data_IF_325893431825
#
_entry.id   IF_325893431825
#
_cell.length_a   1.000
_cell.length_b   1.000
_cell.length_c   1.000
_cell.angle_alpha   90.00
_cell.angle_beta   90.00
_cell.angle_gamma   90.00
#
_symmetry.space_group_name_H-M   'P 1'
#
loop_
_entity.id
_entity.type
_entity.pdbx_description
1 polymer ?
#
# COMPACT_ATOMS: atom_id res chain seq x y z
N UNK A 1 4.01 -20.19 -8.78
CA UNK A 1 3.73 -18.71 -9.80
C UNK A 1 2.29 -18.85 -9.91
N UNK A 2 1.61 -19.66 -10.88
CA UNK A 2 0.38 -19.59 -10.92
C UNK A 2 -0.61 -18.93 -9.58
N UNK A 3 -0.55 -20.30 -8.55
CA UNK A 3 -1.44 -19.66 -6.97
C UNK A 3 -0.98 -18.02 -6.77
N UNK A 4 -0.05 -17.43 -7.09
CA UNK A 4 0.25 -16.47 -6.34
C UNK A 4 -0.36 -15.07 -7.55
N UNK A 5 -0.27 -15.69 -8.62
CA UNK A 5 -1.31 -14.75 -9.81
C UNK A 5 -2.61 -15.03 -9.84
N UNK A 6 -3.20 -16.05 -8.82
CA UNK A 6 -4.97 -16.07 -8.95
C UNK A 6 -5.34 -16.73 -10.54
N UNK A 7 -3.97 -17.56 -11.52
CA UNK A 7 -4.62 -18.43 -12.31
C UNK A 7 -5.27 -19.57 -12.28
N UNK A 8 -6.01 -19.81 -13.09
CA UNK A 8 -7.06 -21.12 -13.00
C UNK A 8 -6.22 -22.94 -13.06
N UNK A 9 -4.92 -22.63 -14.03
CA UNK A 9 -4.28 -23.35 -14.34
C UNK A 9 -2.74 -23.13 -14.77
N UNK A 10 -1.78 -24.35 -14.39
CA UNK A 10 -0.42 -23.00 -14.91
C UNK A 10 0.09 -23.62 -16.05
N UNK A 11 -0.98 -24.21 -16.82
CA UNK A 11 -0.95 -24.29 -18.23
C UNK A 11 -0.95 -23.00 -19.18
N UNK A 12 0.28 -22.61 -20.12
CA UNK A 12 0.02 -21.39 -20.81
C UNK A 12 0.62 -20.52 -20.32
N UNK A 13 1.30 -20.17 -18.71
CA UNK A 13 1.97 -19.53 -17.98
C UNK A 13 3.53 -19.59 -18.83
N UNK A 14 3.66 -18.81 -19.55
CA UNK A 14 5.40 -18.76 -20.33
C UNK A 14 5.75 -17.43 -19.60
N UNK A 15 7.56 -17.80 -18.64
CA UNK A 15 8.17 -17.21 -18.16
C UNK A 15 9.26 -16.67 -19.03
N UNK A 16 9.26 -14.95 -19.53
CA UNK A 16 10.01 -14.69 -20.67
C UNK A 16 10.69 -13.68 -19.32
N UNK A 17 12.34 -13.82 -19.81
CA UNK A 17 13.83 -13.36 -18.60
C UNK A 17 13.24 -11.87 -18.98
N UNK A 18 13.79 -11.17 -18.36
CA UNK A 18 13.79 -9.59 -18.56
C UNK A 18 14.95 -9.46 -19.09
N UNK A 19 14.79 -8.32 -19.82
CA UNK A 19 16.10 -7.50 -20.52
C UNK A 19 17.22 -7.66 -19.91
N UNK A 20 18.36 -7.90 -20.04
CA UNK A 20 19.99 -8.00 -19.30
C UNK A 20 20.08 -6.34 -18.92
N UNK A 21 19.98 -6.27 -17.27
CA UNK A 21 19.94 -4.79 -17.15
C UNK A 21 21.59 -4.73 -17.50
N UNK A 22 22.19 -3.52 -17.30
CA UNK A 22 23.50 -2.88 -18.24
C UNK A 22 24.16 -2.32 -16.82
N UNK A 23 25.16 -2.95 -16.50
CA UNK A 23 25.53 -3.18 -15.42
C UNK A 23 25.99 -1.12 -15.42
N UNK A 24 26.21 -0.96 -14.34
CA UNK A 24 26.32 0.86 -14.33
C UNK A 24 25.29 1.97 -14.13
N UNK A 25 24.45 1.51 -14.73
CA UNK A 25 23.46 2.96 -13.99
C UNK A 25 22.94 2.73 -12.66
N UNK A 26 23.13 3.87 -12.39
CA UNK A 26 22.82 4.00 -10.98
C UNK A 26 21.52 4.65 -10.40
N UNK A 27 20.98 4.54 -9.76
CA UNK A 27 19.13 4.89 -9.42
C UNK A 27 19.54 6.23 -9.07
N UNK A 28 18.30 7.33 -9.25
CA UNK A 28 18.33 8.86 -8.87
C UNK A 28 18.32 8.82 -7.03
N UNK A 29 18.73 10.02 -7.20
CA UNK A 29 19.12 10.14 -5.44
C UNK A 29 17.89 9.64 -4.35
N UNK A 30 17.78 9.48 -3.64
CA UNK A 30 16.54 8.74 -2.85
C UNK A 30 15.31 10.09 -2.61
N UNK A 31 16.19 11.42 -2.71
CA UNK A 31 14.90 12.60 -2.47
C UNK A 31 14.26 12.55 -3.76
N UNK A 32 14.72 12.64 -5.11
CA UNK A 32 14.24 13.06 -6.22
C UNK A 32 13.33 11.46 -6.33
N UNK A 33 13.99 10.68 -6.28
CA UNK A 33 12.65 9.62 -6.18
C UNK A 33 11.59 9.47 -5.07
N UNK A 34 11.63 10.03 -3.38
CA UNK A 34 10.34 10.19 -2.93
C UNK A 34 9.80 11.66 -3.43
N UNK A 35 10.59 12.68 -3.82
CA UNK A 35 9.52 13.84 -4.32
C UNK A 35 8.91 13.20 -5.65
N UNK A 36 8.89 12.53 -5.99
CA UNK A 36 7.77 12.02 -7.43
C UNK A 36 6.88 10.80 -6.71
N UNK A 37 7.25 9.51 -5.39
CA UNK A 37 6.88 8.79 -4.84
C UNK A 37 5.27 9.57 -4.10
N UNK A 38 5.85 10.67 -2.98
CA UNK A 38 4.45 10.95 -3.08
C UNK A 38 3.06 11.44 -3.21
N UNK A 39 3.42 12.30 -4.80
CA UNK A 39 2.30 12.51 -5.18
C UNK A 39 1.46 11.43 -5.63
N UNK A 40 2.42 9.77 -6.28
CA UNK A 40 1.80 8.82 -6.58
C UNK A 40 1.45 7.79 -5.60
N UNK A 41 2.10 7.25 -5.04
CA UNK A 41 1.70 6.74 -3.87
C UNK A 41 0.16 6.43 -3.20
N UNK A 42 -0.68 5.72 -3.14
CA UNK A 42 -2.09 5.99 -2.73
C UNK A 42 -1.97 5.93 -1.42
N UNK A 43 -1.00 5.40 -0.47
CA UNK A 43 -1.19 5.27 1.19
C UNK A 43 -0.92 6.64 1.42
N UNK A 44 -0.20 7.52 0.89
CA UNK A 44 -0.27 9.06 1.15
C UNK A 44 -1.47 10.09 0.51
N UNK A 45 -1.86 9.61 -0.28
CA UNK A 45 -3.32 10.25 -0.75
C UNK A 45 -4.25 9.91 0.51
N UNK A 46 -4.19 8.58 0.99
CA UNK A 46 -5.51 8.39 1.52
C UNK A 46 -5.33 8.97 2.68
N UNK A 47 -4.12 9.35 3.69
CA UNK A 47 -3.55 10.03 4.61
C UNK A 47 -4.25 11.66 4.58
N UNK A 48 -4.05 12.14 3.43
CA UNK A 48 -4.24 13.54 3.00
C UNK A 48 -5.72 13.52 2.77
N UNK A 49 -6.37 12.22 2.47
CA UNK A 49 -7.66 12.87 2.06
C UNK A 49 -8.48 12.24 3.92
N UNK A 50 -8.00 11.26 4.56
CA UNK A 50 -8.34 11.02 5.83
C UNK A 50 -8.26 12.97 6.87
N UNK A 51 -7.31 13.45 6.72
CA UNK A 51 -6.86 15.02 7.35
C UNK A 51 -8.09 16.13 6.94
N UNK A 52 -8.24 15.99 5.81
CA UNK A 52 -9.05 16.74 5.10
C UNK A 52 -10.42 16.35 5.57
N UNK A 53 -11.00 14.94 5.92
CA UNK A 53 -12.28 14.17 6.78
C UNK A 53 -12.10 15.11 8.29
N UNK A 54 -10.67 15.00 9.20
CA UNK A 54 -10.67 15.43 10.53
C UNK A 54 -11.10 16.99 10.50
N UNK A 55 -10.54 17.81 9.01
CA UNK A 55 -10.66 19.24 8.91
C UNK A 55 -11.97 19.10 9.03
N UNK A 56 -13.05 18.47 8.22
CA UNK A 56 -14.51 18.76 8.19
C UNK A 56 -15.59 18.25 9.61
N UNK A 57 -14.88 17.32 10.19
CA UNK A 57 -15.22 17.18 11.41
C UNK A 57 -15.27 18.06 12.55
N UNK A 58 -14.40 18.78 12.29
CA UNK A 58 -14.24 20.72 13.46
C UNK A 58 -15.52 21.39 12.93
N UNK A 59 -15.73 21.37 11.79
CA UNK A 59 -16.98 21.92 11.13
C UNK A 59 -18.67 21.16 12.07
N UNK A 60 -18.59 20.06 11.69
CA UNK A 60 -19.79 19.63 12.76
C UNK A 60 -19.71 19.57 13.46
N UNK A 61 -18.63 19.59 14.58
CA UNK A 61 -18.69 20.40 15.66
C UNK A 61 -19.13 21.31 15.89
N UNK A 62 -19.03 22.30 14.97
CA UNK A 62 -19.15 23.84 15.09
C UNK A 62 -20.42 23.62 15.06
N UNK A 63 -21.16 23.11 14.32
CA UNK A 63 -22.72 23.43 13.77
C UNK A 63 -23.54 22.96 15.40
N UNK A 64 -22.85 22.12 16.08
CA UNK A 64 -23.79 21.99 17.83
C UNK A 64 -23.94 23.58 17.90
N UNK A 65 -23.35 24.45 17.36
CA UNK A 65 -23.44 26.04 18.10
C UNK A 65 -24.18 26.77 17.17
N UNK A 66 -25.34 26.03 16.53
CA UNK A 66 -26.40 26.61 15.59
C UNK A 66 -27.73 26.19 15.92
N UNK A 67 -29.03 26.65 15.60
CA UNK A 67 -29.99 26.24 15.99
C UNK A 67 -30.20 25.44 14.76
N UNK A 68 -31.13 23.87 15.49
CA UNK A 68 -31.03 22.98 14.13
C UNK A 68 -33.04 23.12 14.04
N UNK A 69 -33.46 22.75 12.99
CA UNK A 69 -34.91 23.08 12.47
C UNK A 69 -35.05 21.56 11.89
N UNK A 70 -36.28 21.09 12.75
CA UNK A 70 -36.48 19.42 12.42
C UNK A 70 -37.68 20.22 11.80
N UNK A 71 -38.04 18.92 10.54
CA UNK A 71 -39.59 19.02 10.17
C UNK A 71 -39.77 17.14 10.14
N UNK A 72 -40.76 17.00 10.57
CA UNK A 72 -41.47 15.68 10.96
C UNK A 72 -42.77 16.08 10.21
N UNK A 73 -42.88 14.24 9.52
CA UNK A 73 -44.50 14.19 9.40
C UNK A 73 -44.58 12.53 9.66
N UNK A 74 -46.25 12.28 9.97
CA UNK A 74 -46.33 10.87 10.32
C UNK A 74 -47.79 10.64 9.83
N UNK A 75 -48.27 9.33 9.61
CA UNK A 75 -49.48 8.70 9.20
C UNK A 75 -49.46 7.54 10.85
N UNK A 76 -50.74 7.15 10.86
CA UNK A 76 -50.88 6.62 12.31
C UNK A 76 -52.17 6.36 12.24
N UNK A 77 -52.22 4.87 12.55
CA UNK A 77 -53.81 4.17 13.18
C UNK A 77 -53.29 3.23 14.46
N UNK A 78 -54.23 3.02 14.72
CA UNK A 78 -54.11 2.27 16.21
C UNK A 78 -54.99 1.09 16.36
N UNK A 79 -55.22 0.09 16.92
CA UNK A 79 -56.61 -0.99 17.18
C UNK A 79 -55.79 -0.93 18.53
N UNK A 80 -57.32 -0.82 19.33
CA UNK A 80 -57.11 -1.86 20.98
C UNK A 80 -58.33 -2.22 21.20
N UNK A 81 -58.14 -3.60 22.44
CA UNK A 81 -59.28 -3.82 23.00
C UNK A 81 -58.89 -4.08 24.34
N UNK A 82 -59.94 -3.46 25.30
CA UNK A 82 -60.30 -3.53 26.30
C UNK A 82 -60.70 -4.80 26.88
N UNK A 83 -60.66 -5.16 28.17
CA UNK A 83 -61.24 -6.49 28.52
C UNK A 83 -62.21 -5.83 29.34
N UNK A 84 -63.48 -6.65 29.26
CA UNK A 84 -64.87 -6.69 29.82
C UNK A 84 -65.66 -5.51 28.73
N UNK A 85 -65.40 -4.97 27.68
CA UNK A 85 -65.78 -3.80 26.83
C UNK A 85 -66.15 -4.73 25.68
N UNK A 86 -67.23 -4.37 25.06
CA UNK A 86 -67.36 -4.81 23.47
C UNK A 86 -66.36 -3.52 22.40
N UNK A 87 -65.54 -4.43 21.55
CA UNK A 87 -64.69 -3.58 20.93
C UNK A 87 -65.31 -3.27 19.61
N UNK A 88 -65.23 -2.17 19.15
CA UNK A 88 -65.43 -2.01 17.39
C UNK A 88 -64.71 -2.93 17.10
N UNK A 89 -65.11 -3.11 15.39
CA UNK A 89 -64.06 -3.90 14.92
C UNK A 89 -63.11 -3.73 14.71
N UNK A 90 -61.66 -4.48 13.81
CA UNK A 90 -60.67 -3.72 13.72
C UNK A 90 -60.65 -2.71 12.39
N UNK A 91 -61.48 -2.99 11.63
CA UNK A 91 -61.33 -1.86 10.07
C UNK A 91 -62.27 -0.42 10.81
N UNK A 92 -62.99 -0.61 11.51
CA UNK A 92 -63.77 0.34 12.14
C UNK A 92 -62.48 1.28 12.91
N UNK A 93 -61.60 0.50 13.49
CA UNK A 93 -60.70 1.33 14.76
C UNK A 93 -59.56 1.73 14.01
N UNK A 94 -59.46 1.28 12.80
CA UNK A 94 -58.04 1.42 11.64
C UNK A 94 -58.56 2.87 10.95
N UNK A 95 -59.66 3.03 10.56
CA UNK A 95 -60.36 4.16 9.86
C UNK A 95 -60.64 5.32 10.85
N UNK A 96 -60.97 4.84 12.36
CA UNK A 96 -61.34 6.18 13.13
C UNK A 96 -60.41 6.41 13.39
N UNK A 97 -59.63 5.72 13.99
CA UNK A 97 -58.14 6.28 14.52
C UNK A 97 -56.68 6.98 13.84
N UNK A 98 -57.32 7.00 12.27
CA UNK A 98 -56.50 7.42 11.73
C UNK A 98 -56.16 8.65 11.64
N UNK A 99 -54.88 9.02 11.94
CA UNK A 99 -54.17 10.58 11.92
C UNK A 99 -53.28 10.87 11.25
N UNK A 100 -53.10 12.10 10.94
CA UNK A 100 -52.04 12.95 10.15
C UNK A 100 -51.33 14.11 11.04
N UNK A 101 -50.59 13.98 11.20
CA UNK A 101 -49.44 14.99 11.76
C UNK A 101 -48.46 15.78 10.93
N UNK A 102 -48.06 16.90 10.83
CA UNK A 102 -46.87 17.55 10.30
C UNK A 102 -46.59 18.38 11.58
N UNK A 103 -45.31 18.02 11.93
CA UNK A 103 -44.22 19.12 12.75
C UNK A 103 -42.95 19.90 12.32
N UNK A 104 -43.30 20.89 12.91
CA UNK A 104 -41.71 22.14 12.74
C UNK A 104 -41.34 22.10 14.05
N UNK A 105 -40.11 21.69 14.40
CA UNK A 105 -39.32 21.89 15.56
C UNK A 105 -38.03 22.86 15.16
N UNK A 106 -38.31 23.86 15.98
CA UNK A 106 -36.52 25.01 16.31
C UNK A 106 -36.40 24.43 17.69
N UNK A 107 -34.69 24.02 17.71
CA UNK A 107 -34.10 23.90 18.54
C UNK A 107 -32.67 24.96 18.84
N UNK A 108 -32.55 25.68 19.43
CA UNK A 108 -31.80 26.77 19.99
C UNK A 108 -30.93 26.46 21.08
N UNK A 109 -29.73 26.05 21.18
CA UNK A 109 -28.90 25.87 22.06
C UNK A 109 -28.28 26.55 22.77
N UNK A 110 -28.55 27.39 23.97
CA UNK A 110 -28.70 28.41 25.13
C UNK A 110 -27.23 28.44 25.29
N UNK A 111 -27.45 26.95 26.08
CA UNK A 111 -25.94 26.50 27.32
C UNK A 111 -26.21 24.97 27.49
N UNK A 112 -25.24 24.38 27.24
CA UNK A 112 -24.89 22.85 27.07
C UNK A 112 -23.61 22.22 27.50
N UNK A 113 -23.36 23.11 28.78
CA UNK A 113 -22.67 22.92 29.66
C UNK A 113 -21.10 23.01 28.64
N UNK A 114 -21.08 23.56 28.32
CA UNK A 114 -19.75 23.31 27.65
C UNK A 114 -19.33 22.35 26.74
N UNK A 115 -20.54 21.48 26.56
CA UNK A 115 -20.19 19.90 25.59
C UNK A 115 -19.80 20.55 24.08
N UNK A 116 -20.12 21.47 23.48
CA UNK A 116 -19.97 21.85 21.76
C UNK A 116 -18.51 22.32 22.24
N UNK A 117 -17.88 23.48 23.03
CA UNK A 117 -16.67 23.41 23.54
C UNK A 117 -15.68 22.65 22.97
N UNK A 118 -16.19 21.44 24.07
CA UNK A 118 -15.34 20.58 23.85
C UNK A 118 -15.38 19.18 23.05
N UNK A 119 -16.14 19.53 22.55
CA UNK A 119 -16.25 18.83 20.79
C UNK A 119 -15.27 19.25 20.44
N UNK A 120 -15.74 20.99 20.32
CA UNK A 120 -14.91 21.00 18.81
C UNK A 120 -13.33 21.21 19.40
N UNK A 121 -12.76 21.37 20.41
CA UNK A 121 -11.39 21.52 21.07
C UNK A 121 -11.19 19.81 20.66
N UNK A 122 -11.85 18.50 21.26
CA UNK A 122 -11.36 17.19 20.53
C UNK A 122 -10.80 17.09 19.16
N UNK A 123 -12.05 17.56 18.52
CA UNK A 123 -11.95 17.41 16.67
C UNK A 123 -10.74 18.35 16.46
N UNK A 124 -10.28 19.08 17.09
CA UNK A 124 -9.18 19.95 16.78
C UNK A 124 -8.04 19.03 16.60
N UNK A 125 -7.60 18.61 18.45
CA UNK A 125 -6.81 17.51 18.22
C UNK A 125 -6.91 16.45 17.70
N UNK A 126 -7.98 15.68 17.24
CA UNK A 126 -7.96 14.73 16.19
C UNK A 126 -7.64 15.00 14.75
N UNK A 127 -7.32 16.24 14.29
CA UNK A 127 -6.69 16.81 13.19
C UNK A 127 -5.38 16.83 13.53
N UNK A 128 -4.52 17.77 14.64
CA UNK A 128 -3.59 17.86 14.88
C UNK A 128 -3.05 16.06 14.63
N UNK A 129 -3.43 15.36 15.73
CA UNK A 129 -3.05 13.39 15.62
C UNK A 129 -3.15 13.36 14.40
N UNK A 130 -3.79 13.16 13.01
CA UNK A 130 -4.05 12.86 11.91
C UNK A 130 -2.92 13.96 11.29
N UNK A 131 -2.46 14.82 11.38
CA UNK A 131 -1.44 15.76 10.68
C UNK A 131 -0.01 14.90 10.97
N UNK A 132 0.27 14.37 12.27
CA UNK A 132 1.26 13.41 12.19
C UNK A 132 1.58 12.17 11.67
N UNK A 133 0.48 11.62 11.89
CA UNK A 133 0.40 9.98 11.17
C UNK A 133 0.55 10.12 9.63
N UNK A 134 -0.05 11.59 9.14
CA UNK A 134 0.64 11.70 7.58
C UNK A 134 1.99 11.94 7.52
N UNK A 135 2.52 12.50 8.64
CA UNK A 135 4.27 12.78 8.71
C UNK A 135 5.10 11.89 8.76
N UNK A 136 4.49 11.00 10.12
CA UNK A 136 4.85 9.10 10.33
C UNK A 136 4.93 8.47 8.74
N UNK A 137 3.53 8.23 7.87
CA UNK A 137 3.55 7.82 6.13
C UNK A 137 4.33 7.85 5.58
N UNK A 138 4.36 9.78 5.01
CA UNK A 138 5.71 9.93 4.49
C UNK A 138 7.13 9.47 5.15
N UNK A 139 7.37 9.80 6.32
CA UNK A 139 8.75 9.46 6.74
C UNK A 139 8.93 7.88 6.88
N UNK A 140 8.27 7.14 6.58
CA UNK A 140 8.07 5.35 6.80
C UNK A 140 8.32 5.01 5.11
N UNK A 141 7.66 6.05 3.99
CA UNK A 141 7.71 6.10 2.20
C UNK A 141 9.46 6.20 2.35
N UNK A 142 9.63 7.03 2.79
CA UNK A 142 11.46 7.75 2.79
C UNK A 142 12.23 7.37 3.30
N UNK A 143 11.98 6.32 4.04
CA UNK A 143 12.95 5.41 4.52
C UNK A 143 12.81 4.01 3.81
N UNK A 144 11.56 3.94 3.51
CA UNK A 144 11.54 2.58 2.59
C UNK A 144 12.28 2.83 1.11
N UNK A 145 12.84 3.94 0.29
CA UNK A 145 12.68 4.22 -0.64
C UNK A 145 14.45 4.65 -0.46
N UNK A 146 14.89 5.00 0.84
CA UNK A 146 16.51 4.87 1.07
C UNK A 146 16.88 3.42 1.60
N UNK A 147 15.99 2.25 1.53
CA UNK A 147 16.69 1.28 1.86
C UNK A 147 16.44 0.40 0.58
N UNK A 148 15.48 0.95 -0.54
CA UNK A 148 15.05 0.25 -1.71
C UNK A 148 16.33 1.00 -2.23
N UNK A 149 16.64 2.01 -2.36
CA UNK A 149 18.18 2.23 -3.21
C UNK A 149 19.35 1.86 -3.08
N UNK A 150 19.86 1.96 -1.61
CA UNK A 150 20.86 1.07 -1.07
C UNK A 150 20.97 -0.53 -1.17
N UNK A 151 20.01 -1.29 -1.28
CA UNK A 151 19.72 -2.84 -1.87
C UNK A 151 20.13 -2.50 -3.38
N UNK A 152 19.55 -1.28 -3.92
CA UNK A 152 19.94 -1.13 -5.76
C UNK A 152 21.36 -1.28 -5.47
N UNK A 153 22.24 -0.10 -5.06
CA UNK A 153 23.75 0.04 -4.70
C UNK A 153 24.45 -1.00 -4.51
N UNK A 154 24.09 -1.85 -4.06
CA UNK A 154 24.91 -3.10 -3.15
C UNK A 154 24.73 -4.45 -4.10
N UNK A 155 23.56 -4.33 -4.61
CA UNK A 155 23.28 -5.37 -6.28
C UNK A 155 24.05 -5.26 -7.28
N UNK A 156 24.14 -3.65 -7.31
CA UNK A 156 24.94 -3.40 -8.43
C UNK A 156 26.60 -3.78 -8.54
N UNK A 157 27.07 -3.16 -6.99
CA UNK A 157 28.11 -3.59 -6.59
C UNK A 157 28.75 -5.24 -6.49
N UNK A 158 27.63 -6.14 -5.71
CA UNK A 158 27.71 -7.44 -6.15
C UNK A 158 27.74 -7.82 -7.50
N UNK A 159 26.98 -7.75 -8.95
CA UNK A 159 26.73 -8.43 -9.81
C UNK A 159 28.43 -7.62 -10.37
N UNK A 160 28.72 -6.47 -10.41
CA UNK A 160 30.33 -6.13 -10.85
C UNK A 160 31.00 -6.91 -10.76
N UNK A 161 31.26 -7.38 -9.33
CA UNK A 161 32.56 -8.50 -8.74
C UNK A 161 32.19 -9.23 -9.19
N UNK A 162 31.30 -9.74 -8.82
CA UNK A 162 30.21 -11.51 -10.08
C UNK A 162 30.47 -11.64 -11.59
N UNK A 163 30.84 -10.63 -12.51
CA UNK A 163 31.34 -10.27 -13.60
C UNK A 163 33.37 -10.39 -13.71
N UNK A 164 33.76 -10.12 -12.68
CA UNK A 164 35.13 -10.11 -12.73
C UNK A 164 35.38 -11.15 -12.00
N UNK A 165 34.75 -12.31 -10.70
CA UNK A 165 34.71 -13.30 -10.88
C UNK A 165 34.59 -14.38 -11.59
N UNK A 166 34.08 -14.34 -12.46
CA UNK A 166 33.13 -15.70 -13.83
C UNK A 166 34.33 -15.44 -14.64
N UNK A 167 34.68 -14.31 -14.60
CA UNK A 167 36.14 -14.02 -15.57
C UNK A 167 37.27 -14.51 -15.87
N UNK A 168 37.52 -13.88 -14.46
CA UNK A 168 39.05 -14.97 -13.83
C UNK A 168 38.90 -16.79 -13.63
N UNK A 169 37.62 -17.33 -13.40
CA UNK A 169 37.49 -18.74 -13.42
C UNK A 169 37.92 -19.30 -14.66
N UNK A 170 36.93 -18.43 -15.73
CA UNK A 170 36.87 -19.16 -16.82
C UNK A 170 38.46 -18.97 -17.36
N UNK A 171 39.34 -17.67 -17.03
CA UNK A 171 40.51 -17.93 -17.21
C UNK A 171 41.42 -18.97 -16.91
N UNK A 172 40.87 -19.51 -15.69
CA UNK A 172 41.82 -20.62 -14.58
C UNK A 172 41.10 -22.15 -15.44
N UNK A 173 40.03 -21.74 -15.67
CA UNK A 173 39.41 -23.70 -16.35
C UNK A 173 40.29 -23.78 -17.78
N UNK A 174 40.70 -22.09 -18.45
CA UNK A 174 40.91 -22.75 -19.89
C UNK A 174 42.42 -23.14 -19.43
N UNK A 175 43.15 -22.05 -18.65
CA UNK A 175 44.27 -22.39 -18.27
C UNK A 175 44.99 -24.15 -18.21
N UNK A 176 43.82 -24.71 -16.93
CA UNK A 176 43.74 -25.89 -16.38
C UNK A 176 43.68 -27.05 -17.48
N UNK A 177 42.56 -26.38 -18.53
CA UNK A 177 42.35 -27.76 -19.38
C UNK A 177 43.44 -27.42 -20.56
N UNK A 178 44.34 -26.73 -20.78
CA UNK A 178 45.52 -26.63 -21.81
C UNK A 178 46.46 -27.35 -21.25
N UNK A 179 46.60 -27.35 -19.57
CA UNK A 179 47.99 -28.04 -18.61
C UNK A 179 47.37 -29.44 -19.09
N UNK A 180 46.24 -30.18 -18.56
CA UNK A 180 45.75 -31.37 -18.60
C UNK A 180 45.75 -31.82 -20.14
N UNK A 181 45.57 -31.19 -21.04
CA UNK A 181 45.49 -32.03 -22.51
C UNK A 181 47.05 -31.94 -22.93
N UNK A 182 48.28 -31.32 -22.04
CA UNK A 182 49.65 -31.25 -22.34
C UNK A 182 49.74 -32.34 -21.07
N UNK A 183 49.33 -33.11 -20.59
CA UNK A 183 49.54 -34.07 -19.43
C UNK A 183 50.29 -33.34 -18.10
N UNK A 184 50.26 -31.80 -18.12
CA UNK A 184 51.04 -31.01 -16.89
C UNK A 184 49.75 -30.76 -15.61
N UNK A 185 48.63 -31.60 -15.61
CA UNK A 185 47.61 -31.19 -14.77
C UNK A 185 46.60 -33.13 -14.46
N UNK A 186 46.26 -33.08 -13.28
CA UNK A 186 45.34 -34.04 -13.38
C UNK A 186 44.00 -33.84 -13.05
N UNK A 187 43.19 -35.57 -13.50
CA UNK A 187 41.83 -35.03 -13.81
C UNK A 187 41.13 -34.23 -12.33
N UNK A 188 41.74 -34.38 -11.17
CA UNK A 188 40.62 -34.06 -10.24
C UNK A 188 41.21 -32.33 -9.88
N UNK A 189 42.10 -31.86 -10.95
CA UNK A 189 42.36 -30.66 -10.52
C UNK A 189 41.51 -29.31 -11.84
N UNK A 190 41.95 -30.52 -12.89
CA UNK A 190 40.48 -29.92 -13.77
C UNK A 190 38.57 -29.87 -13.70
N UNK A 191 38.63 -31.25 -12.55
CA UNK A 191 37.10 -31.40 -12.09
C UNK A 191 36.97 -29.82 -11.30
N UNK A 192 38.28 -29.45 -10.47
CA UNK A 192 38.32 -28.43 -9.56
C UNK A 192 37.91 -27.02 -10.29
N UNK A 193 38.52 -26.67 -11.74
CA UNK A 193 38.72 -25.35 -12.37
C UNK A 193 37.40 -25.71 -12.95
N UNK A 194 36.83 -26.83 -13.35
CA UNK A 194 35.42 -26.59 -13.65
C UNK A 194 34.39 -26.05 -12.60
N UNK A 195 34.18 -26.92 -11.67
CA UNK A 195 33.78 -26.96 -10.84
C UNK A 195 33.25 -25.25 -9.99
N UNK A 196 34.44 -24.63 -10.00
CA UNK A 196 34.92 -23.29 -9.47
C UNK A 196 34.15 -22.16 -10.30
N UNK A 197 34.64 -22.33 -12.13
CA UNK A 197 33.80 -21.45 -13.55
C UNK A 197 32.57 -21.60 -12.92
N UNK A 198 31.54 -22.96 -12.82
CA UNK A 198 30.30 -22.88 -12.95
C UNK A 198 29.81 -22.76 -11.60
N UNK A 199 30.45 -22.22 -10.76
CA UNK A 199 29.50 -22.05 -9.53
C UNK A 199 29.94 -20.34 -9.58
N UNK A 200 30.69 -19.89 -10.37
CA UNK A 200 30.92 -18.23 -10.97
C UNK A 200 30.41 -17.90 -11.78
N UNK A 201 29.88 -18.71 -12.36
CA UNK A 201 28.86 -18.38 -13.94
C UNK A 201 26.98 -18.16 -12.85
N UNK A 202 26.98 -19.61 -12.02
CA UNK A 202 25.72 -19.45 -11.18
C UNK A 202 25.79 -18.05 -10.48
N UNK A 203 26.61 -17.93 -9.60
CA UNK A 203 26.97 -16.45 -8.91
C UNK A 203 26.69 -15.49 -9.18
N UNK A 204 27.00 -15.19 -10.57
CA UNK A 204 27.01 -14.27 -11.83
C UNK A 204 25.20 -13.76 -12.10
N UNK A 205 25.30 -15.27 -12.69
CA UNK A 205 23.57 -15.03 -12.98
C UNK A 205 22.64 -14.30 -11.74
N UNK A 206 22.81 -15.21 -10.81
CA UNK A 206 21.96 -15.17 -9.80
C UNK A 206 22.06 -13.50 -9.13
N UNK A 207 23.44 -12.88 -9.29
CA UNK A 207 23.74 -11.63 -8.99
C UNK A 207 22.88 -10.26 -10.03
N UNK A 208 22.98 -11.03 -11.41
CA UNK A 208 22.27 -10.00 -12.03
C UNK A 208 20.80 -9.92 -12.29
N UNK A 209 20.38 -11.33 -12.04
CA UNK A 209 18.54 -10.48 -11.84
C UNK A 209 18.22 -10.48 -10.46
N UNK A 210 19.08 -10.51 -9.32
CA UNK A 210 18.86 -9.83 -8.11
C UNK A 210 19.25 -7.83 -8.85
N UNK A 211 20.06 -7.51 -9.16
CA UNK A 211 20.26 -6.12 -9.57
C UNK A 211 19.18 -5.72 -10.65
N UNK A 212 18.61 -6.37 -11.08
CA UNK A 212 17.28 -6.37 -12.41
C UNK A 212 16.29 -5.80 -11.31
N UNK A 213 15.71 -6.52 -10.44
CA UNK A 213 15.04 -6.65 -9.74
C UNK A 213 15.00 -5.50 -8.48
N UNK A 214 15.86 -5.20 -8.16
CA UNK A 214 16.00 -3.69 -7.21
C UNK A 214 15.91 -2.73 -7.86
N UNK A 215 16.65 -2.55 -9.64
CA UNK A 215 16.44 -1.78 -10.33
C UNK A 215 14.74 -1.32 -10.42
N UNK A 216 13.72 -2.76 -10.89
CA UNK A 216 12.78 -2.54 -11.17
C UNK A 216 11.66 -2.19 -9.90
N UNK A 217 12.26 -2.09 -8.66
CA UNK A 217 12.01 -1.98 -7.59
C UNK A 217 11.97 -0.19 -7.39
N UNK A 218 12.88 0.19 -7.94
CA UNK A 218 13.46 1.71 -7.90
C UNK A 218 12.32 2.47 -8.48
N UNK A 219 12.29 1.94 -9.99
CA UNK A 219 11.27 2.24 -11.30
C UNK A 219 9.78 2.25 -10.58
N UNK A 220 9.27 1.30 -9.78
CA UNK A 220 7.84 1.18 -8.99
C UNK A 220 7.52 1.99 -8.02
N UNK A 221 9.12 2.86 -7.53
CA UNK A 221 8.53 3.79 -6.66
C UNK A 221 8.78 5.12 -7.29
N UNK A 222 9.13 5.40 -8.43
CA UNK A 222 8.73 6.72 -9.71
C UNK A 222 7.52 6.49 -10.29
N UNK A 223 7.12 5.79 -10.25
CA UNK A 223 5.27 5.45 -10.93
C UNK A 223 5.94 4.98 -12.15
N UNK A 224 6.64 4.27 -12.85
CA UNK A 224 7.23 3.68 -13.94
C UNK A 224 6.45 2.43 -13.94
N UNK A 225 5.49 1.68 -15.11
CA UNK A 225 4.98 0.40 -15.23
C UNK A 225 6.36 -0.57 -15.31
N UNK A 226 6.08 -1.78 -14.96
CA UNK A 226 7.15 -2.90 -14.34
C UNK A 226 7.13 -3.65 -15.26
N UNK A 227 6.23 -3.44 -16.29
CA UNK A 227 6.25 -4.19 -17.59
C UNK A 227 7.92 -4.92 -18.14
#
# INVERSE_FOLDING_TARGET
LSQRLELPSPEGLEVIAPDGGTPGVLPPAPDAIFAQAVGLKPEVKAEQLRLKAYEKNINIAKADYYPTLAFSAGLGTGYYKTSGFKARSFGDQLSDNFNKYIGLSLNIPIFNRLATRNAVRKARLQHEAQSLVLDETKKNLYKEIQQAYYNAINAEAKYRSSLVAEKTAEQNFTLVTRKYENAKANATELAEAKTKHTNAAINRLQAEYEYIFRMKIIKFYQGSDIS
#
